data_IF_410593646596
#
_entry.id   IF_410593646596
#
_cell.length_a   1.000
_cell.length_b   1.000
_cell.length_c   1.000
_cell.angle_alpha   90.00
_cell.angle_beta   90.00
_cell.angle_gamma   90.00
#
_symmetry.space_group_name_H-M   'P 1'
#
loop_
_entity.id
_entity.type
_entity.pdbx_description
1 polymer ?
#
# COMPACT_ATOMS: atom_id res chain seq x y z
N UNK A 1 -6.01 -6.92 18.03
CA UNK A 1 -4.54 -6.88 16.74
C UNK A 1 -3.98 -5.21 16.82
N UNK A 2 -2.61 -4.72 17.18
CA UNK A 2 -2.26 -3.88 17.30
C UNK A 2 -2.50 -3.27 15.68
N UNK A 3 -2.88 -1.93 15.34
CA UNK A 3 -2.47 -1.35 13.96
C UNK A 3 -1.42 -1.19 13.74
N UNK A 4 -0.77 -1.47 12.65
CA UNK A 4 0.66 -0.46 11.62
C UNK A 4 0.41 0.62 11.01
N UNK A 5 0.99 1.35 10.94
CA UNK A 5 1.11 2.65 10.30
C UNK A 5 2.51 2.21 8.75
N UNK A 6 2.52 2.43 7.95
CA UNK A 6 3.45 2.05 7.10
C UNK A 6 3.54 3.35 6.02
N UNK A 7 4.30 3.10 5.07
CA UNK A 7 4.69 4.33 3.89
C UNK A 7 5.31 3.36 2.85
N UNK A 8 4.76 3.44 1.63
CA UNK A 8 5.49 2.92 0.20
C UNK A 8 5.70 3.96 -0.30
N UNK A 9 6.97 3.73 -1.28
CA UNK A 9 7.55 4.72 -2.29
C UNK A 9 6.77 4.28 -3.41
N UNK A 10 5.92 4.92 -4.21
CA UNK A 10 5.62 4.83 -5.28
C UNK A 10 6.76 4.96 -6.75
N UNK A 11 6.40 4.35 -7.92
CA UNK A 11 6.97 4.86 -9.12
C UNK A 11 7.20 6.22 -9.29
N UNK A 12 6.27 6.83 -9.64
CA UNK A 12 6.15 8.34 -9.79
C UNK A 12 6.95 8.95 -8.70
N UNK A 13 8.09 8.40 -7.58
CA UNK A 13 8.42 8.88 -6.25
C UNK A 13 7.38 9.31 -5.56
N UNK A 14 6.38 9.50 -5.39
CA UNK A 14 5.93 10.07 -4.87
C UNK A 14 5.64 8.67 -3.37
N UNK A 15 5.29 9.48 -2.14
CA UNK A 15 5.01 8.25 -0.71
C UNK A 15 3.52 8.50 -0.81
N UNK A 16 3.33 7.28 -0.49
CA UNK A 16 1.63 6.76 0.27
C UNK A 16 1.94 6.51 1.69
N UNK A 17 1.02 6.97 2.39
CA UNK A 17 0.82 6.52 3.59
C UNK A 17 -0.46 5.90 3.98
N UNK A 18 -0.57 4.69 5.11
CA UNK A 18 -1.55 3.99 5.01
C UNK A 18 -1.13 3.35 6.74
N UNK A 19 -2.57 2.30 7.16
CA UNK A 19 -2.47 2.13 7.78
C UNK A 19 -3.32 0.39 7.76
N UNK A 20 -2.86 -0.47 8.51
CA UNK A 20 -3.24 -1.73 8.57
C UNK A 20 -3.42 -2.60 10.11
N UNK A 21 -4.35 -3.63 10.00
CA UNK A 21 -3.77 -4.59 10.78
C UNK A 21 -3.08 -5.77 10.78
N UNK A 22 -2.70 -6.19 9.38
CA UNK A 22 -2.31 -6.91 8.40
C UNK A 22 -1.37 -6.28 7.08
N UNK A 23 -0.19 -6.60 7.53
CA UNK A 23 1.04 -5.96 6.73
C UNK A 23 0.94 -6.45 5.07
N UNK A 24 0.84 -7.90 5.53
CA UNK A 24 1.40 -9.22 4.01
C UNK A 24 -0.18 -9.21 3.86
N UNK A 25 -1.80 -9.23 3.77
CA UNK A 25 -2.56 -9.38 2.99
C UNK A 25 -2.73 -7.78 2.72
N UNK A 26 -2.73 -6.20 2.84
CA UNK A 26 -2.39 -5.01 2.38
C UNK A 26 -1.47 -5.04 1.53
N UNK A 27 -0.57 -5.34 1.57
CA UNK A 27 0.60 -5.70 0.44
C UNK A 27 0.19 -6.36 -0.52
N UNK A 28 -0.52 -7.48 -0.57
CA UNK A 28 -1.00 -8.40 -1.80
C UNK A 28 -1.96 -7.36 -2.28
N UNK A 29 -2.71 -6.97 -1.67
CA UNK A 29 -4.12 -5.94 -1.87
C UNK A 29 -3.42 -4.97 -2.87
N UNK A 30 -2.34 -4.40 -2.69
CA UNK A 30 -1.89 -3.22 -3.67
C UNK A 30 -1.33 -4.13 -4.75
N UNK A 31 -0.47 -4.85 -4.57
CA UNK A 31 0.06 -5.78 -5.47
C UNK A 31 -0.69 -5.99 -7.06
N UNK A 32 -2.07 -6.79 -6.36
CA UNK A 32 -2.85 -6.97 -7.06
C UNK A 32 -4.09 -5.96 -7.67
N UNK A 33 -3.78 -4.81 -7.69
CA UNK A 33 -4.36 -3.73 -8.08
C UNK A 33 -5.86 -3.77 -6.93
N UNK A 34 -6.09 -4.14 -6.27
CA UNK A 34 -7.32 -4.67 -5.22
C UNK A 34 -6.95 -3.41 -3.81
N UNK A 35 -5.88 -2.57 -3.92
CA UNK A 35 -5.70 -1.54 -2.78
C UNK A 35 -6.62 -0.35 -2.91
N UNK A 36 -5.91 0.86 -2.22
CA UNK A 36 -7.08 2.21 -2.47
C UNK A 36 -6.83 2.80 -3.95
N UNK A 37 -7.49 3.62 -4.31
CA UNK A 37 -7.74 3.52 -5.46
C UNK A 37 -6.75 4.85 -6.04
N UNK A 38 -6.24 5.34 -5.33
CA UNK A 38 -4.96 6.43 -5.41
C UNK A 38 -4.02 5.46 -5.63
N UNK A 39 -3.72 4.01 -4.79
CA UNK A 39 -2.78 2.96 -5.28
C UNK A 39 -2.67 1.70 -6.29
N UNK A 40 -3.66 1.72 -6.85
CA UNK A 40 -3.37 0.99 -8.20
C UNK A 40 -3.16 1.00 -9.52
N UNK A 41 -2.70 2.58 -9.84
CA UNK A 41 -1.75 2.79 -10.83
C UNK A 41 -0.16 3.50 -10.51
N UNK A 42 -0.13 3.28 -9.04
CA UNK A 42 1.23 4.55 -8.81
C UNK A 42 2.21 3.28 -7.79
N UNK A 43 2.12 2.37 -7.59
CA UNK A 43 2.62 1.38 -7.09
C UNK A 43 3.21 0.45 -8.14
N UNK A 44 4.57 0.65 -8.50
CA UNK A 44 5.26 -0.62 -8.76
C UNK A 44 6.11 -1.17 -7.48
N UNK A 45 6.11 -2.54 -7.95
CA UNK A 45 7.01 -3.31 -6.74
C UNK A 45 7.91 -2.61 -6.21
#
# INVERSE_FOLDING_TARGET
MKPYKYILKCVDGSYYIGSTRNLVRRLAQHQAGKGANFTKKKIAL
#
